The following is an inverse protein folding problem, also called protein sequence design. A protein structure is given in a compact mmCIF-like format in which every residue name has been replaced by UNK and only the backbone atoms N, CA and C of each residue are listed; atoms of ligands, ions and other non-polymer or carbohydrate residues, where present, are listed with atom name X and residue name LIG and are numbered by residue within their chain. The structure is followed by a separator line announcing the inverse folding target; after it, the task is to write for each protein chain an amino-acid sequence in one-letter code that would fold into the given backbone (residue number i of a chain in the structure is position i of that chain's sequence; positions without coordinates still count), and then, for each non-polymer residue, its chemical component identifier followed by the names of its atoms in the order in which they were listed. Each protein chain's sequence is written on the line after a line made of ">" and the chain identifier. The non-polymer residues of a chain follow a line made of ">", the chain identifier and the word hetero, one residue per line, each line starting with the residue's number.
data_IF_749325207701
#
_entry.id   IF_749325207701
#
_cell.length_a   1.000
_cell.length_b   1.000
_cell.length_c   1.000
_cell.angle_alpha   90.00
_cell.angle_beta   90.00
_cell.angle_gamma   90.00
#
_symmetry.space_group_name_H-M   'P 1'
#
loop_
_entity.id
_entity.type
_entity.pdbx_description
1 polymer ?
#
# COMPACT_ATOMS: atom_id res chain seq x y z
N UNK A 1 49.80 -30.08 -15.15
CA UNK A 1 49.38 -29.07 -14.50
C UNK A 1 47.52 -29.41 -14.10
N UNK A 2 47.04 -30.49 -14.64
CA UNK A 2 45.66 -30.88 -14.57
C UNK A 2 45.26 -32.10 -13.24
N UNK A 3 46.49 -33.44 -13.61
CA UNK A 3 46.77 -34.22 -12.87
C UNK A 3 46.27 -34.08 -11.43
N UNK A 4 46.74 -33.56 -10.39
CA UNK A 4 46.61 -33.59 -9.14
C UNK A 4 45.15 -32.93 -8.96
N UNK A 5 44.60 -31.69 -9.33
CA UNK A 5 43.59 -31.20 -9.77
C UNK A 5 42.69 -32.34 -9.78
N UNK A 6 42.72 -32.50 -10.61
CA UNK A 6 41.48 -34.11 -11.53
C UNK A 6 41.65 -35.03 -10.36
N UNK A 7 42.31 -35.79 -9.69
CA UNK A 7 42.70 -36.80 -8.98
C UNK A 7 42.14 -35.91 -7.46
N UNK A 8 41.79 -34.61 -6.85
CA UNK A 8 41.14 -33.96 -5.57
C UNK A 8 39.82 -34.04 -5.98
N UNK A 9 39.17 -34.05 -7.65
CA UNK A 9 37.61 -34.21 -7.70
C UNK A 9 37.38 -35.33 -7.73
N UNK A 10 38.16 -36.38 -8.16
CA UNK A 10 37.61 -37.78 -7.99
C UNK A 10 37.76 -38.43 -6.66
N UNK A 11 38.47 -37.84 -5.87
CA UNK A 11 38.07 -37.95 -4.47
C UNK A 11 37.05 -37.45 -3.46
N UNK A 12 36.57 -36.19 -3.97
CA UNK A 12 35.62 -35.56 -3.37
C UNK A 12 34.16 -36.60 -4.01
N UNK A 13 34.04 -36.49 -5.18
CA UNK A 13 33.36 -38.05 -5.86
C UNK A 13 32.66 -39.18 -5.18
N UNK A 14 34.08 -39.35 -5.10
CA UNK A 14 34.07 -40.89 -4.21
C UNK A 14 33.50 -40.78 -2.71
N UNK A 15 33.50 -39.49 -2.02
CA UNK A 15 32.77 -38.95 -0.51
C UNK A 15 31.82 -39.24 -0.75
N UNK A 16 31.38 -38.28 -1.87
CA UNK A 16 29.54 -38.15 -2.17
C UNK A 16 28.81 -39.12 -2.05
N UNK A 17 29.86 -40.27 -3.71
CA UNK A 17 29.16 -41.71 -3.64
C UNK A 17 28.97 -42.53 -2.16
N UNK A 18 29.92 -42.53 -1.75
CA UNK A 18 30.01 -43.54 -0.23
C UNK A 18 28.93 -42.89 1.15
N UNK A 19 28.58 -41.61 0.92
CA UNK A 19 27.91 -40.97 1.75
C UNK A 19 26.08 -41.39 1.35
N UNK A 20 25.92 -41.44 -0.23
CA UNK A 20 24.27 -41.82 -0.82
C UNK A 20 24.59 -43.03 -0.57
N UNK A 21 25.66 -43.94 -0.75
CA UNK A 21 25.39 -45.37 -0.11
C UNK A 21 24.84 -45.72 0.98
N UNK A 22 25.80 -44.85 2.07
CA UNK A 22 25.64 -45.18 3.45
C UNK A 22 24.19 -44.81 3.68
N UNK A 23 23.61 -43.32 3.37
CA UNK A 23 22.15 -43.22 3.43
C UNK A 23 21.44 -43.80 2.82
N UNK A 24 21.22 -45.14 1.99
CA UNK A 24 20.57 -45.68 1.29
C UNK A 24 20.51 -47.17 1.92
N UNK A 25 21.79 -47.75 2.13
CA UNK A 25 21.99 -49.10 3.02
C UNK A 25 20.95 -48.55 4.33
N UNK A 26 20.91 -47.49 5.43
CA UNK A 26 20.76 -47.24 6.18
C UNK A 26 18.71 -46.68 6.24
N UNK A 27 18.55 -46.43 4.79
CA UNK A 27 17.24 -46.36 4.87
C UNK A 27 16.89 -47.88 4.09
N UNK A 28 17.57 -48.72 3.94
CA UNK A 28 17.13 -50.28 3.52
C UNK A 28 16.88 -50.84 5.28
N UNK A 29 18.13 -51.00 5.73
CA UNK A 29 17.93 -51.66 6.60
C UNK A 29 16.95 -51.11 7.84
N UNK A 30 16.53 -49.74 8.05
CA UNK A 30 15.26 -49.27 8.38
C UNK A 30 13.83 -49.89 8.44
N UNK A 31 13.70 -49.95 7.20
CA UNK A 31 12.42 -49.90 5.90
C UNK A 31 12.98 -51.06 5.18
N UNK A 32 12.82 -52.74 5.41
CA UNK A 32 13.56 -53.37 3.85
C UNK A 32 12.31 -53.68 3.11
N UNK A 33 11.12 -53.43 4.06
CA UNK A 33 9.73 -54.30 2.89
C UNK A 33 9.22 -53.04 2.04
N UNK A 34 9.51 -51.73 2.70
CA UNK A 34 8.62 -50.82 2.46
C UNK A 34 10.04 -49.61 1.13
N UNK A 35 10.95 -50.00 1.39
CA UNK A 35 12.56 -49.28 0.32
C UNK A 35 13.11 -49.97 -0.84
N UNK A 36 12.31 -51.19 -1.01
CA UNK A 36 12.34 -51.90 -2.54
C UNK A 36 12.10 -50.91 -3.78
N UNK A 37 13.16 -50.41 -4.03
CA UNK A 37 13.04 -49.33 -5.71
C UNK A 37 12.64 -48.14 -5.40
N UNK A 38 12.98 -47.85 -3.79
CA UNK A 38 13.23 -46.40 -3.41
C UNK A 38 14.82 -46.29 -3.29
N UNK A 39 15.07 -45.08 -3.92
CA UNK A 39 16.70 -44.33 -3.48
C UNK A 39 17.08 -43.41 -2.82
N UNK A 40 17.68 -43.20 -2.49
CA UNK A 40 18.30 -41.34 -1.90
C UNK A 40 18.74 -40.47 -2.76
N UNK A 41 18.53 -39.50 -2.59
CA UNK A 41 18.70 -38.40 -3.49
C UNK A 41 19.48 -36.73 -3.19
N UNK A 42 20.71 -37.04 -3.09
CA UNK A 42 21.08 -35.48 -2.43
C UNK A 42 20.68 -33.99 -3.11
N UNK A 43 19.66 -34.14 -3.55
CA UNK A 43 19.01 -32.69 -4.69
C UNK A 43 20.41 -32.00 -4.85
N UNK A 44 21.99 -32.85 -5.44
CA UNK A 44 22.51 -31.96 -6.24
C UNK A 44 22.39 -31.08 -7.40
N UNK A 45 21.59 -32.04 -7.98
CA UNK A 45 21.05 -31.79 -9.72
C UNK A 45 19.73 -32.68 -10.02
N UNK A 46 19.06 -32.24 -11.33
CA UNK A 46 17.90 -32.86 -11.55
C UNK A 46 17.95 -34.71 -12.04
N UNK A 47 19.31 -35.18 -11.63
CA UNK A 47 19.16 -36.11 -12.59
C UNK A 47 18.73 -37.60 -11.88
N UNK A 48 17.87 -37.27 -11.09
CA UNK A 48 17.68 -38.55 -10.32
C UNK A 48 15.71 -38.27 -10.91
N UNK A 49 15.64 -37.19 -11.36
CA UNK A 49 13.72 -36.78 -11.36
C UNK A 49 13.61 -37.81 -12.28
N UNK A 50 11.74 -38.13 -12.19
CA UNK A 50 11.09 -39.12 -13.27
C UNK A 50 10.77 -38.45 -14.40
N UNK A 51 11.13 -38.94 -15.40
CA UNK A 51 11.29 -38.46 -16.77
C UNK A 51 9.89 -38.50 -17.36
N UNK A 52 9.45 -37.61 -18.33
CA UNK A 52 7.94 -37.37 -18.55
C UNK A 52 7.04 -37.05 -18.04
N UNK A 53 7.20 -36.47 -16.35
CA UNK A 53 5.95 -35.87 -15.80
C UNK A 53 6.49 -34.72 -15.32
N UNK A 54 5.49 -33.80 -15.61
CA UNK A 54 5.81 -31.78 -15.05
C UNK A 54 6.47 -32.06 -13.76
N UNK A 55 7.53 -31.89 -13.76
CA UNK A 55 8.65 -31.36 -12.59
C UNK A 55 8.16 -29.91 -12.09
N UNK A 56 7.71 -29.30 -11.24
CA UNK A 56 7.03 -28.18 -11.12
C UNK A 56 8.69 -27.40 -9.76
N UNK A 57 8.86 -28.54 -8.63
CA UNK A 57 9.63 -28.20 -8.03
C UNK A 57 11.28 -27.86 -8.37
N UNK A 58 11.70 -26.67 -7.65
CA UNK A 58 13.50 -26.29 -8.40
C UNK A 58 14.62 -27.07 -6.88
N UNK A 59 15.49 -27.80 -7.45
CA UNK A 59 16.27 -27.68 -6.23
C UNK A 59 16.93 -26.44 -5.91
N UNK A 60 17.51 -26.02 -4.82
CA UNK A 60 18.28 -24.68 -4.11
C UNK A 60 18.74 -25.55 -3.33
N UNK A 61 20.35 -25.19 -3.20
CA UNK A 61 21.27 -25.24 -1.62
C UNK A 61 20.63 -26.58 -1.35
N UNK A 62 20.67 -27.61 -2.40
CA UNK A 62 20.51 -29.10 -1.78
C UNK A 62 19.44 -29.44 -1.68
N UNK A 63 18.27 -28.93 -1.18
CA UNK A 63 16.81 -28.68 -0.70
C UNK A 63 15.90 -28.72 -2.12
N UNK A 64 14.53 -29.66 -2.11
CA UNK A 64 13.79 -29.77 -3.01
C UNK A 64 12.52 -28.54 -2.65
N UNK A 65 12.45 -27.63 -3.19
CA UNK A 65 11.63 -26.98 -2.67
C UNK A 65 10.53 -26.39 -3.80
N UNK A 66 9.36 -26.09 -3.89
CA UNK A 66 7.88 -25.42 -4.43
C UNK A 66 8.69 -24.20 -4.84
N UNK A 67 8.37 -23.89 -6.64
CA UNK A 67 8.39 -22.70 -6.64
C UNK A 67 7.35 -21.73 -6.40
N UNK A 68 7.88 -20.53 -5.41
CA UNK A 68 6.24 -19.51 -4.94
C UNK A 68 6.09 -18.70 -6.23
N UNK A 69 4.86 -19.07 -6.55
CA UNK A 69 4.43 -17.82 -7.93
C UNK A 69 4.07 -17.04 -7.22
N UNK A 70 4.80 -15.91 -6.69
CA UNK A 70 3.86 -14.68 -6.68
C UNK A 70 3.67 -13.51 -7.34
N UNK A 71 2.19 -13.21 -7.39
CA UNK A 71 1.99 -12.19 -8.47
C UNK A 71 1.46 -11.22 -7.72
N UNK A 72 2.69 -10.19 -8.21
CA UNK A 72 2.97 -8.80 -7.18
C UNK A 72 2.13 -8.11 -7.91
N UNK A 73 0.87 -7.32 -7.60
CA UNK A 73 -0.32 -6.57 -8.50
C UNK A 73 0.38 -5.29 -7.34
N UNK A 74 1.40 -3.83 -7.89
CA UNK A 74 1.48 -2.69 -7.34
C UNK A 74 0.14 -1.79 -6.94
N UNK A 75 0.14 -1.61 -5.46
CA UNK A 75 -0.89 -1.02 -4.73
C UNK A 75 -1.60 -0.17 -5.29
N UNK A 76 -0.59 0.81 -6.12
CA UNK A 76 -1.35 1.85 -6.70
C UNK A 76 -2.14 1.79 -7.98
N UNK A 77 -2.67 0.50 -8.65
CA UNK A 77 -3.21 0.19 -9.81
C UNK A 77 -4.89 0.26 -8.95
N UNK A 78 -5.08 -0.20 -7.83
CA UNK A 78 -6.38 -0.30 -7.24
C UNK A 78 -7.26 0.53 -6.46
N UNK A 79 -8.55 0.95 -6.79
CA UNK A 79 -9.29 1.97 -5.82
C UNK A 79 -9.13 1.27 -4.51
N UNK A 80 -9.58 0.52 -4.45
CA UNK A 80 -9.85 -0.58 -2.98
C UNK A 80 -8.89 -1.59 -2.37
N UNK A 81 -8.14 -1.75 -1.17
CA UNK A 81 -7.22 -2.68 -0.95
C UNK A 81 -7.50 -4.47 -1.35
N UNK A 82 -6.60 -4.79 -2.29
CA UNK A 82 -6.46 -6.44 -3.05
C UNK A 82 -7.11 -7.26 -1.30
N UNK A 83 -7.95 -8.03 -1.44
CA UNK A 83 -8.53 -9.00 -0.30
C UNK A 83 -8.77 -10.53 -1.06
N UNK A 84 -8.13 -11.16 -0.20
CA UNK A 84 -8.56 -12.85 -0.41
C UNK A 84 -10.04 -12.67 -1.16
N UNK A 85 -10.28 -13.45 -2.06
CA UNK A 85 -12.07 -14.03 -2.12
C UNK A 85 -12.80 -14.27 -0.92
N UNK A 86 -13.47 -13.31 -0.16
CA UNK A 86 -14.60 -13.69 0.74
C UNK A 86 -15.92 -13.46 0.79
N UNK A 87 -16.95 -13.86 1.48
CA UNK A 87 -18.11 -13.72 1.75
C UNK A 87 -18.69 -12.73 2.65
N UNK A 88 -19.49 -11.49 2.43
CA UNK A 88 -20.13 -10.92 3.48
C UNK A 88 -20.61 -11.82 3.86
N UNK A 89 -21.19 -12.06 5.31
CA UNK A 89 -21.66 -12.58 6.41
C UNK A 89 -22.21 -11.21 7.33
N UNK A 90 -23.91 -11.32 7.27
CA UNK A 90 -24.08 -10.28 8.17
C UNK A 90 -24.35 -10.84 9.80
N UNK A 91 -23.50 -10.24 10.24
CA UNK A 91 -23.23 -10.75 11.57
C UNK A 91 -24.40 -10.59 12.68
N UNK A 92 -25.12 -9.14 12.37
CA UNK A 92 -26.07 -8.55 13.03
C UNK A 92 -27.01 -7.66 12.33
N UNK A 93 -28.26 -8.02 12.24
CA UNK A 93 -28.69 -7.17 11.17
C UNK A 93 -30.13 -6.68 12.27
N UNK A 94 -30.83 -4.70 11.77
CA UNK A 94 -31.35 -4.43 12.29
C UNK A 94 -32.96 -4.04 11.49
N UNK A 95 -33.40 -5.04 11.43
CA UNK A 95 -34.59 -5.31 10.62
C UNK A 95 -35.76 -4.49 11.06
N UNK A 96 -35.90 -4.21 12.07
CA UNK A 96 -37.18 -3.13 12.97
C UNK A 96 -36.26 -1.70 12.08
N UNK A 97 -36.78 -0.62 11.53
CA UNK A 97 -36.85 0.97 10.96
C UNK A 97 -38.51 1.55 11.79
N UNK A 98 -38.11 2.34 12.35
CA UNK A 98 -39.44 3.04 12.91
C UNK A 98 -40.15 4.05 11.88
N UNK A 99 -41.03 4.14 11.86
CA UNK A 99 -41.86 4.26 10.52
C UNK A 99 -42.20 5.77 10.64
N UNK A 100 -42.28 6.50 9.68
CA UNK A 100 -42.66 7.94 9.66
C UNK A 100 -43.96 8.45 9.28
N UNK A 101 -44.19 8.87 10.55
CA UNK A 101 -45.96 9.16 10.53
C UNK A 101 -45.85 10.76 10.37
N UNK A 102 -46.46 11.51 9.85
CA UNK A 102 -46.50 12.67 8.95
C UNK A 102 -47.41 13.30 10.30
N UNK A 103 -46.49 14.19 11.06
CA UNK A 103 -47.11 15.05 12.19
C UNK A 103 -47.62 16.52 11.09
N UNK A 104 -49.02 16.88 11.33
CA UNK A 104 -49.12 17.58 10.29
C UNK A 104 -49.77 17.33 8.64
N UNK A 105 -50.48 16.76 8.13
CA UNK A 105 -50.98 16.75 6.74
C UNK A 105 -51.75 18.33 5.99
N UNK A 106 -52.02 18.90 6.56
CA UNK A 106 -51.92 20.37 6.07
C UNK A 106 -51.07 21.16 6.10
N UNK A 107 -50.35 21.44 5.05
CA UNK A 107 -49.31 22.21 4.97
C UNK A 107 -49.68 24.04 5.78
N UNK A 108 -49.99 24.30 6.72
CA UNK A 108 -50.16 25.53 7.00
C UNK A 108 -48.53 25.63 7.81
N UNK A 109 -47.90 26.12 7.15
CA UNK A 109 -46.42 26.86 7.29
C UNK A 109 -46.67 28.25 6.71
N UNK A 110 -46.20 29.02 7.41
CA UNK A 110 -46.11 30.26 7.06
C UNK A 110 -44.91 30.17 6.33
N UNK A 111 -44.51 31.48 5.13
CA UNK A 111 -44.08 30.74 4.12
C UNK A 111 -42.28 31.06 4.38
N UNK A 112 -41.87 30.12 4.16
CA UNK A 112 -40.54 29.64 4.55
C UNK A 112 -39.36 30.99 4.58
N UNK A 113 -39.10 31.30 5.70
CA UNK A 113 -37.75 32.65 5.56
C UNK A 113 -37.45 32.41 4.84
N UNK A 114 -36.72 33.62 3.76
CA UNK A 114 -35.64 33.75 3.09
C UNK A 114 -34.41 33.09 3.83
N UNK A 115 -33.61 32.16 3.32
CA UNK A 115 -32.50 31.40 3.54
C UNK A 115 -31.39 32.17 2.97
N UNK A 116 -30.38 32.93 4.16
CA UNK A 116 -29.07 33.17 4.16
C UNK A 116 -28.06 32.45 4.41
N UNK A 117 -27.70 32.05 3.28
CA UNK A 117 -26.19 31.05 3.21
C UNK A 117 -24.87 31.78 3.38
N UNK A 118 -24.09 31.24 4.32
CA UNK A 118 -22.78 31.41 4.64
C UNK A 118 -22.27 30.70 3.69
N UNK A 119 -21.40 31.13 2.64
CA UNK A 119 -20.41 29.81 1.49
C UNK A 119 -18.91 30.57 2.15
N UNK A 120 -18.19 30.43 3.17
CA UNK A 120 -16.75 30.49 3.56
C UNK A 120 -16.18 29.62 2.86
N UNK A 121 -15.05 29.51 2.00
CA UNK A 121 -14.27 28.84 1.42
C UNK A 121 -13.55 28.17 2.29
N UNK A 122 -13.56 26.83 2.06
CA UNK A 122 -12.28 26.03 3.06
C UNK A 122 -10.80 26.00 2.90
N UNK A 123 -10.16 26.61 3.42
CA UNK A 123 -9.36 27.28 3.15
C UNK A 123 -7.66 26.28 3.79
N UNK A 124 -6.93 25.57 3.44
CA UNK A 124 -5.84 25.04 3.74
C UNK A 124 -4.72 25.34 3.08
N UNK A 125 -4.03 27.01 3.51
CA UNK A 125 -2.93 26.84 2.92
C UNK A 125 -1.99 26.46 3.98
N UNK A 126 -0.83 26.40 3.44
CA UNK A 126 0.65 26.60 3.92
C UNK A 126 1.68 27.28 2.87
N UNK A 127 2.27 28.34 3.98
CA UNK A 127 3.59 29.12 3.42
C UNK A 127 4.49 28.68 3.75
N UNK A 128 5.56 28.35 2.92
CA UNK A 128 6.82 27.88 2.78
C UNK A 128 7.69 29.06 2.36
N UNK A 129 8.55 29.46 3.44
CA UNK A 129 9.56 30.68 3.64
C UNK A 129 11.28 29.56 4.00
N UNK A 130 11.85 29.73 2.87
CA UNK A 130 13.08 29.17 2.89
C UNK A 130 14.12 30.68 2.96
N UNK A 131 14.49 29.83 4.36
CA UNK A 131 15.48 30.60 4.70
C UNK A 131 17.02 29.99 4.78
N UNK A 132 17.34 30.41 4.04
CA UNK A 132 19.03 29.97 3.63
C UNK A 132 19.24 28.38 3.33
N UNK A 133 18.93 27.99 1.86
CA UNK A 133 20.06 27.04 1.53
C UNK A 133 21.82 27.02 1.61
N UNK A 134 21.87 26.62 2.91
CA UNK A 134 23.51 26.06 2.97
C UNK A 134 24.07 25.40 1.99
N UNK A 135 24.73 25.41 1.02
CA UNK A 135 25.84 24.23 0.18
C UNK A 135 26.50 23.65 1.15
N UNK A 136 26.03 22.48 1.21
CA UNK A 136 26.83 21.35 2.07
C UNK A 136 27.43 20.81 0.75
N UNK A 137 28.92 20.75 0.91
CA UNK A 137 29.74 20.00 -0.14
C UNK A 137 30.03 18.76 0.78
N UNK A 138 29.49 17.86 0.05
CA UNK A 138 30.70 16.60 0.69
C UNK A 138 31.01 15.45 -0.02
N UNK A 139 32.38 15.24 -0.20
CA UNK A 139 33.10 14.14 -0.48
C UNK A 139 32.33 12.85 -0.38
N UNK A 140 32.64 12.37 -1.73
CA UNK A 140 31.94 10.88 -1.74
C UNK A 140 32.54 10.18 -2.54
N UNK A 141 33.50 9.45 -1.50
CA UNK A 141 34.95 8.21 -2.18
C UNK A 141 34.65 6.86 -1.10
N UNK A 142 34.74 5.81 -1.93
CA UNK A 142 35.64 4.65 -1.37
C UNK A 142 36.10 3.99 -2.72
N UNK A 143 37.42 3.97 -2.99
CA UNK A 143 37.99 3.88 -4.08
C UNK A 143 38.14 2.43 -3.80
N UNK A 144 37.43 1.13 -5.51
CA UNK A 144 37.13 1.95 -6.11
C UNK A 144 36.05 1.94 -6.84
N UNK A 145 34.55 2.47 -6.16
CA UNK A 145 34.93 3.81 -5.78
C UNK A 145 32.85 3.86 -4.91
N UNK A 146 33.17 3.44 -3.68
CA UNK A 146 32.18 3.51 -2.65
C UNK A 146 31.54 4.71 -2.79
N UNK A 147 30.00 4.72 -2.83
CA UNK A 147 29.53 6.22 -3.04
C UNK A 147 27.98 5.75 -2.56
N UNK A 148 28.43 6.17 -1.28
CA UNK A 148 26.85 6.11 -0.42
C UNK A 148 26.72 7.92 -0.28
N UNK A 149 25.85 8.12 -1.49
CA UNK A 149 24.95 9.88 -1.49
C UNK A 149 23.37 8.91 -0.69
N UNK A 150 23.22 8.92 0.64
CA UNK A 150 21.96 9.37 1.33
C UNK A 150 22.04 10.93 1.22
N UNK A 151 21.26 11.69 0.15
CA UNK A 151 20.49 12.59 0.41
C UNK A 151 19.88 13.21 1.94
N UNK A 152 20.55 13.39 2.88
CA UNK A 152 20.26 13.82 3.91
C UNK A 152 19.65 15.67 4.16
N UNK A 153 18.82 16.14 3.32
CA UNK A 153 18.25 17.75 3.22
C UNK A 153 18.65 17.89 4.87
N UNK A 154 19.12 18.06 6.09
CA UNK A 154 18.28 19.14 6.62
C UNK A 154 17.67 20.03 6.34
N UNK A 155 16.60 19.89 6.60
CA UNK A 155 15.34 20.90 6.16
C UNK A 155 14.86 20.80 7.63
N UNK A 156 15.87 22.02 8.54
CA UNK A 156 15.08 22.34 9.83
C UNK A 156 13.19 22.78 9.49
N UNK A 157 12.41 22.30 8.98
CA UNK A 157 11.28 22.15 9.21
C UNK A 157 10.25 22.45 10.15
N UNK A 158 10.60 23.52 10.50
CA UNK A 158 9.78 24.61 11.30
C UNK A 158 8.36 25.05 11.23
N UNK A 159 7.50 24.23 11.72
CA UNK A 159 6.12 24.62 11.93
C UNK A 159 5.39 25.95 12.79
N UNK A 160 5.83 27.25 12.10
CA UNK A 160 5.48 28.31 13.24
C UNK A 160 4.02 28.60 12.77
N UNK A 161 2.66 28.73 13.89
CA UNK A 161 2.12 29.34 13.53
C UNK A 161 2.10 30.95 12.61
N UNK A 162 0.73 31.37 11.98
CA UNK A 162 0.87 32.35 10.97
C UNK A 162 0.48 33.41 12.10
N UNK A 163 1.31 34.60 11.91
CA UNK A 163 0.96 35.68 12.91
C UNK A 163 -0.30 36.40 12.82
N UNK A 164 -0.45 35.99 11.34
CA UNK A 164 -1.68 36.60 10.88
C UNK A 164 -2.55 35.85 9.78
N UNK A 165 -4.38 35.92 9.63
CA UNK A 165 -4.93 34.88 8.98
C UNK A 165 -4.67 36.28 7.77
N UNK A 166 -4.84 35.11 6.60
CA UNK A 166 -5.32 35.56 5.29
C UNK A 166 -6.24 36.61 5.31
N UNK A 167 -6.40 37.61 4.16
CA UNK A 167 -8.25 37.86 3.99
C UNK A 167 -8.31 36.64 3.15
N UNK A 168 -10.04 36.46 3.35
CA UNK A 168 -10.79 35.85 2.63
C UNK A 168 -12.14 36.38 2.32
N UNK A 169 -11.93 36.25 0.87
CA UNK A 169 -13.69 36.19 0.37
C UNK A 169 -14.54 35.54 0.73
N UNK A 170 -15.57 35.62 1.52
CA UNK A 170 -17.04 35.37 1.64
C UNK A 170 -18.00 35.75 0.89
N UNK A 171 -18.58 34.43 0.34
CA UNK A 171 -20.14 34.58 -0.70
C UNK A 171 -21.07 34.19 0.15
N UNK A 172 -21.79 35.31 0.15
CA UNK A 172 -23.46 35.05 0.16
C UNK A 172 -24.31 34.58 -0.51
N UNK A 173 -25.02 33.59 -0.57
CA UNK A 173 -26.58 33.20 -1.11
C UNK A 173 -27.89 33.32 -0.25
N UNK A 174 -28.40 33.91 -1.20
CA UNK A 174 -30.06 34.24 -0.51
C UNK A 174 -31.12 33.88 -1.50
N UNK A 175 -31.74 33.09 -0.98
CA UNK A 175 -32.77 32.43 -1.70
C UNK A 175 -33.75 32.53 -1.38
N UNK A 176 -35.08 32.30 -1.78
CA UNK A 176 -36.72 32.14 -1.46
C UNK A 176 -37.47 33.48 -1.31
N UNK A 177 -36.80 34.09 -1.83
CA UNK A 177 -37.54 35.38 -1.86
C UNK A 177 -39.07 35.30 -2.83
N UNK A 178 -40.28 35.80 -2.95
CA UNK A 178 -41.44 35.90 -3.67
C UNK A 178 -40.81 36.75 -5.15
N UNK A 179 -41.47 36.32 -6.07
CA UNK A 179 -41.16 37.41 -7.29
C UNK A 179 -41.74 38.73 -7.12
N UNK A 180 -42.58 39.03 -6.01
CA UNK A 180 -42.88 40.47 -5.81
C UNK A 180 -42.27 40.81 -4.79
N UNK A 181 -41.10 40.44 -3.93
CA UNK A 181 -40.43 40.97 -3.26
C UNK A 181 -38.88 41.66 -3.12
N UNK A 182 -38.94 42.56 -3.42
CA UNK A 182 -37.50 43.38 -3.90
C UNK A 182 -36.36 43.39 -2.98
N UNK A 183 -35.67 42.65 -2.62
CA UNK A 183 -34.30 42.39 -1.90
C UNK A 183 -33.71 43.99 -1.63
N UNK A 184 -34.23 45.11 -0.45
CA UNK A 184 -34.09 46.30 -0.48
C UNK A 184 -32.22 47.04 0.00
N UNK A 185 -31.75 46.23 1.18
CA UNK A 185 -30.28 46.19 1.36
C UNK A 185 -29.60 45.06 2.39
N UNK A 186 -28.54 44.50 2.34
CA UNK A 186 -27.77 43.29 2.97
C UNK A 186 -26.80 44.21 3.87
N UNK A 187 -26.93 43.84 4.97
CA UNK A 187 -26.01 44.65 6.09
C UNK A 187 -25.56 42.86 6.73
N UNK A 188 -24.09 43.55 6.42
CA UNK A 188 -23.58 42.37 7.31
C UNK A 188 -22.33 42.63 8.28
N UNK A 189 -22.31 42.54 9.77
CA UNK A 189 -21.44 42.76 10.99
C UNK A 189 -21.54 44.54 10.30
N UNK A 190 -22.81 45.30 10.65
CA UNK A 190 -22.39 46.75 10.31
C UNK A 190 -21.91 47.46 8.38
N UNK A 191 -21.61 46.30 7.66
CA UNK A 191 -21.19 46.78 6.47
C UNK A 191 -22.35 46.58 5.46
N UNK A 192 -22.82 47.61 4.52
CA UNK A 192 -23.97 47.43 3.72
C UNK A 192 -22.87 46.47 2.81
N UNK A 193 -23.31 45.47 2.18
CA UNK A 193 -22.79 44.55 0.57
C UNK A 193 -23.72 45.07 -0.57
N UNK A 194 -22.90 44.95 -1.30
CA UNK A 194 -23.61 45.23 -3.00
C UNK A 194 -23.98 43.75 -3.08
N UNK A 195 -25.16 44.11 -3.65
CA UNK A 195 -25.79 42.35 -4.16
C UNK A 195 -25.86 42.53 -5.89
N UNK A 196 -25.30 41.37 -6.34
CA UNK A 196 -25.17 40.73 -7.53
C UNK A 196 -26.23 40.19 -7.81
N UNK A 197 -27.25 40.66 -9.02
CA UNK A 197 -28.34 39.67 -9.08
C UNK A 197 -28.40 38.81 -10.38
N UNK A 198 -28.14 37.50 -10.16
CA UNK A 198 -28.16 36.51 -10.99
C UNK A 198 -28.93 35.59 -12.03
#
# INVERSE_FOLDING_TARGET
>A
MGTLQDMRADIFDLYDLVAILRLQTRAIATAPAATRGVFVDPFLDDAMRDLGQNQTAAIVDGELMLPIRADVAPLSAHDRPLTLPYKKVVLVEQTARTGGMKINPYSAFDPIPATVTLMPPVDTWTQTETVNGAAVTRLIGGGNLTRTTENTERRTIGTRQAEHLRPITITFRIEGFLPDEPLRRVIFDGIEIEVENL
#
